data_IF_759810933320
#
_entry.id   IF_759810933320
#
_cell.length_a   1.000
_cell.length_b   1.000
_cell.length_c   1.000
_cell.angle_alpha   90.00
_cell.angle_beta   90.00
_cell.angle_gamma   90.00
#
_symmetry.space_group_name_H-M   'P 1'
#
loop_
_entity.id
_entity.type
_entity.pdbx_description
1 polymer ?
#
# COMPACT_ATOMS: atom_id res chain seq x y z
N UNK A 1 26.39 -11.26 -1.90
CA UNK A 1 26.43 -11.84 -2.98
C UNK A 1 24.95 -11.00 -3.55
N UNK A 2 25.00 -9.85 -4.29
CA UNK A 2 23.59 -9.12 -5.13
C UNK A 2 22.81 -10.27 -5.12
N UNK A 3 21.67 -10.04 -4.45
CA UNK A 3 20.62 -10.94 -5.31
C UNK A 3 19.38 -10.11 -5.25
N UNK A 4 18.74 -10.45 -6.62
CA UNK A 4 18.09 -9.03 -7.69
C UNK A 4 17.16 -9.62 -7.84
N UNK A 5 15.84 -8.95 -7.31
CA UNK A 5 14.45 -9.11 -7.47
C UNK A 5 14.07 -8.20 -9.03
N UNK A 6 13.50 -8.77 -9.75
CA UNK A 6 13.26 -8.06 -11.25
C UNK A 6 12.16 -7.48 -10.81
N UNK A 7 11.63 -6.49 -11.87
CA UNK A 7 10.64 -5.83 -12.52
C UNK A 7 9.95 -6.72 -13.10
N UNK A 8 9.72 -7.62 -12.57
CA UNK A 8 8.45 -8.86 -13.27
C UNK A 8 7.28 -8.48 -14.01
N UNK A 9 6.83 -7.27 -13.13
CA UNK A 9 5.49 -6.71 -14.30
C UNK A 9 5.42 -5.51 -15.02
N UNK A 10 6.61 -5.36 -15.09
CA UNK A 10 7.15 -4.14 -16.36
C UNK A 10 6.38 -4.30 -17.39
N UNK A 11 6.13 -3.70 -18.95
CA UNK A 11 5.96 -4.02 -19.44
C UNK A 11 4.26 -4.55 -19.80
N UNK A 12 3.65 -4.92 -18.71
CA UNK A 12 2.70 -5.17 -18.66
C UNK A 12 1.45 -4.41 -17.78
N UNK A 13 1.64 -4.05 -16.55
CA UNK A 13 0.97 -3.52 -15.39
C UNK A 13 1.63 -2.14 -15.67
N UNK A 14 3.06 -1.69 -15.78
CA UNK A 14 3.16 -0.27 -15.79
C UNK A 14 4.43 -0.10 -17.38
N UNK A 15 5.11 0.81 -18.06
CA UNK A 15 5.91 0.61 -19.42
C UNK A 15 7.14 0.54 -18.47
N UNK A 16 7.94 -0.63 -19.43
CA UNK A 16 8.59 -0.87 -19.03
C UNK A 16 9.83 0.12 -19.99
N UNK A 17 9.66 1.00 -20.86
CA UNK A 17 10.26 2.41 -21.18
C UNK A 17 10.82 3.30 -19.97
N UNK A 18 11.89 3.25 -19.51
CA UNK A 18 11.98 4.47 -18.67
C UNK A 18 11.65 5.60 -18.82
N UNK A 19 12.11 6.18 -20.00
CA UNK A 19 11.91 7.37 -19.91
C UNK A 19 10.08 7.79 -20.52
N UNK A 20 9.31 6.75 -20.59
CA UNK A 20 7.99 6.82 -20.71
C UNK A 20 7.41 6.69 -19.37
N UNK A 21 7.88 5.84 -18.51
CA UNK A 21 7.38 6.18 -17.35
C UNK A 21 8.23 6.95 -16.46
N UNK A 22 9.18 7.53 -16.81
CA UNK A 22 9.63 9.12 -15.85
C UNK A 22 8.25 10.19 -16.37
N UNK A 23 7.96 10.18 -17.77
CA UNK A 23 7.22 11.44 -18.08
C UNK A 23 5.66 10.98 -17.18
N UNK A 24 4.87 9.94 -17.38
CA UNK A 24 4.04 9.49 -16.47
C UNK A 24 3.73 9.71 -15.37
N UNK A 25 5.28 9.13 -14.63
CA UNK A 25 4.78 9.40 -13.55
C UNK A 25 5.04 11.22 -12.85
N UNK A 26 6.02 11.71 -13.58
CA UNK A 26 5.69 13.87 -13.43
C UNK A 26 4.89 14.22 -14.21
N UNK A 27 4.15 14.10 -14.75
CA UNK A 27 2.79 14.04 -15.07
C UNK A 27 1.88 13.95 -14.39
N UNK A 28 1.58 12.97 -13.39
CA UNK A 28 0.65 12.47 -12.61
C UNK A 28 0.95 13.03 -10.90
N UNK A 29 2.23 13.18 -11.26
CA UNK A 29 2.26 14.14 -9.70
C UNK A 29 2.43 15.66 -9.71
N UNK A 30 2.80 15.96 -10.90
CA UNK A 30 2.48 17.14 -11.15
C UNK A 30 0.85 17.91 -10.80
N UNK A 31 -0.08 16.87 -11.36
CA UNK A 31 -1.17 17.26 -11.80
C UNK A 31 -1.71 17.18 -10.63
N UNK A 32 -1.27 16.48 -9.37
CA UNK A 32 -1.80 15.77 -8.09
C UNK A 32 -1.57 17.46 -7.41
N UNK A 33 -0.43 17.89 -7.36
CA UNK A 33 -0.11 19.71 -7.59
C UNK A 33 0.01 19.13 -6.02
N UNK A 34 0.36 18.68 -5.34
CA UNK A 34 0.01 18.05 -3.32
C UNK A 34 1.41 18.93 -2.88
N UNK A 35 1.56 19.90 -1.67
CA UNK A 35 2.79 20.48 -1.43
C UNK A 35 3.44 19.25 -0.28
N UNK A 36 4.67 18.70 -0.87
CA UNK A 36 5.23 17.99 0.07
C UNK A 36 5.63 18.80 1.42
N UNK A 37 5.64 17.41 2.35
CA UNK A 37 5.63 17.93 3.75
C UNK A 37 6.46 16.76 4.69
N UNK A 38 7.52 17.25 5.49
CA UNK A 38 8.27 16.45 6.27
C UNK A 38 7.16 15.73 7.44
N UNK A 39 5.94 15.85 7.74
CA UNK A 39 5.18 15.24 8.46
C UNK A 39 4.52 14.11 7.71
N UNK A 40 4.49 13.75 6.53
CA UNK A 40 4.20 13.11 6.21
C UNK A 40 5.15 11.27 6.25
N UNK A 41 4.83 10.79 7.08
CA UNK A 41 5.33 9.22 7.86
C UNK A 41 4.67 8.28 6.59
N UNK A 42 3.78 8.03 6.29
CA UNK A 42 3.48 6.98 5.12
C UNK A 42 1.93 7.35 4.70
N UNK A 43 2.22 6.27 3.93
CA UNK A 43 0.62 6.10 2.43
C UNK A 43 -0.21 5.02 2.52
N UNK A 44 -1.25 5.14 2.06
CA UNK A 44 -1.78 3.91 1.55
C UNK A 44 -2.38 4.30 -0.34
N UNK A 45 -1.61 3.61 -0.57
CA UNK A 45 -2.13 3.72 -2.19
C UNK A 45 -2.16 2.21 -2.96
N UNK A 46 -3.34 2.54 -4.27
CA UNK A 46 -3.85 1.44 -4.96
C UNK A 46 -2.28 0.59 -5.62
N UNK A 47 -2.86 -0.77 -5.84
CA UNK A 47 -1.87 -1.41 -6.55
C UNK A 47 -2.27 -2.07 -8.09
N UNK A 48 -3.20 -1.88 -8.70
CA UNK A 48 -3.75 -1.49 -9.75
C UNK A 48 -3.21 -1.07 -11.31
N UNK A 49 -2.57 -1.72 -12.46
CA UNK A 49 -2.12 -1.29 -13.05
C UNK A 49 -1.68 0.47 -13.43
N UNK A 50 -0.96 0.58 -13.59
CA UNK A 50 -0.81 2.58 -13.89
C UNK A 50 -1.62 3.13 -14.54
N UNK A 51 -2.15 2.53 -16.26
CA UNK A 51 -3.13 3.10 -16.63
C UNK A 51 -4.72 2.88 -16.09
N UNK A 52 -5.09 2.47 -14.57
CA UNK A 52 -5.69 2.56 -14.24
C UNK A 52 -6.07 3.36 -13.05
N UNK A 53 -4.76 2.94 -12.06
CA UNK A 53 -4.27 3.64 -10.50
C UNK A 53 -3.42 4.58 -10.53
N UNK A 54 -2.88 4.56 -11.74
CA UNK A 54 -1.76 5.14 -11.84
C UNK A 54 -1.94 6.51 -11.31
N UNK A 55 -2.85 7.55 -11.89
CA UNK A 55 -3.45 8.89 -11.41
C UNK A 55 -3.62 9.08 -9.64
N UNK A 56 -4.70 7.98 -9.56
CA UNK A 56 -4.98 8.36 -7.93
C UNK A 56 -3.48 8.04 -7.35
N UNK A 57 -2.70 6.92 -7.36
CA UNK A 57 -1.36 6.84 -6.22
C UNK A 57 -1.09 8.02 -6.59
N UNK A 58 -0.28 8.83 -7.15
CA UNK A 58 0.02 10.36 -7.43
C UNK A 58 -0.19 10.91 -6.07
N UNK A 59 -1.71 10.98 -6.06
CA UNK A 59 -1.79 11.64 -4.54
C UNK A 59 -1.51 11.32 -3.05
N UNK A 60 -0.92 10.12 -2.87
CA UNK A 60 -0.59 9.54 -2.11
C UNK A 60 0.91 9.98 -2.18
N UNK A 61 1.96 9.65 -2.88
CA UNK A 61 3.44 10.19 -3.09
C UNK A 61 3.42 11.26 -3.56
N UNK A 62 2.62 11.72 -3.88
CA UNK A 62 2.98 13.74 -4.11
C UNK A 62 3.30 14.41 -3.07
N UNK A 63 2.58 13.98 -1.90
CA UNK A 63 3.36 14.81 -0.63
C UNK A 63 4.58 14.54 0.21
N UNK A 64 5.18 13.49 -0.62
CA UNK A 64 6.47 12.62 0.22
C UNK A 64 7.63 13.60 0.03
N UNK A 65 8.01 14.52 1.17
CA UNK A 65 9.24 14.84 1.29
C UNK A 65 10.16 14.01 1.25
N UNK A 66 11.15 13.54 0.58
CA UNK A 66 12.32 12.55 0.42
C UNK A 66 13.48 12.63 1.27
N UNK A 67 13.34 14.25 1.80
CA UNK A 67 14.94 14.80 2.68
C UNK A 67 15.44 13.75 3.42
N UNK A 68 14.48 13.88 4.51
CA UNK A 68 14.73 13.39 5.49
C UNK A 68 14.69 11.58 6.02
N UNK A 69 14.12 11.04 4.63
CA UNK A 69 13.33 9.66 4.77
C UNK A 69 14.85 8.74 3.86
N UNK A 70 15.01 7.79 5.05
CA UNK A 70 16.50 7.17 4.58
C UNK A 70 15.39 5.48 3.98
N UNK A 71 14.46 5.43 4.83
CA UNK A 71 13.88 3.60 4.88
C UNK A 71 12.06 3.70 4.75
N UNK A 72 11.86 2.80 3.41
CA UNK A 72 10.60 2.75 3.62
C UNK A 72 10.35 1.52 3.34
N UNK A 73 9.29 1.13 4.54
CA UNK A 73 8.85 0.00 4.65
C UNK A 73 7.23 -0.43 3.90
N UNK A 74 7.94 -1.13 2.81
CA UNK A 74 6.54 -1.06 1.74
C UNK A 74 5.93 -2.81 2.08
N UNK A 75 4.69 -2.35 3.02
CA UNK A 75 3.64 -3.30 3.27
C UNK A 75 3.09 -3.53 2.17
N UNK A 76 2.64 -4.99 1.35
CA UNK A 76 1.61 -5.73 0.34
C UNK A 76 1.17 -6.86 0.72
N UNK A 77 -0.02 -7.15 0.12
CA UNK A 77 -0.99 -8.27 0.74
C UNK A 77 -0.26 -9.11 -0.24
N UNK A 78 -0.36 -10.22 -0.08
CA UNK A 78 -0.10 -11.87 -1.07
C UNK A 78 -1.69 -12.29 -1.89
N UNK A 79 -1.39 -12.12 -3.27
CA UNK A 79 -2.04 -12.80 -4.13
C UNK A 79 -1.83 -14.00 -4.71
N UNK A 80 -0.55 -14.27 -4.55
CA UNK A 80 -0.67 -15.49 -5.39
C UNK A 80 0.39 -16.66 -4.20
N UNK A 81 0.72 -16.39 -3.03
CA UNK A 81 1.19 -17.20 -1.84
C UNK A 81 0.35 -17.24 -0.77
N UNK A 82 -0.41 -18.31 -0.52
CA UNK A 82 -1.09 -18.54 0.71
C UNK A 82 -0.17 -18.83 2.18
N UNK A 83 0.09 -17.63 3.04
CA UNK A 83 0.87 -17.57 4.37
C UNK A 83 -0.47 -16.96 5.61
N UNK A 84 -0.07 -17.54 6.51
CA UNK A 84 -0.72 -16.96 7.78
C UNK A 84 -0.05 -15.93 8.52
N UNK A 85 1.03 -15.47 7.71
CA UNK A 85 2.40 -15.40 7.99
C UNK A 85 2.84 -13.62 7.51
N UNK A 86 3.91 -12.67 7.74
CA UNK A 86 4.56 -11.87 6.93
C UNK A 86 5.52 -12.49 6.52
N UNK A 87 5.90 -12.32 5.47
CA UNK A 87 7.28 -12.92 4.67
C UNK A 87 8.41 -11.84 4.32
N UNK A 88 9.43 -11.94 4.51
CA UNK A 88 10.64 -10.85 4.14
C UNK A 88 10.95 -11.20 2.89
N UNK A 89 11.45 -10.18 1.95
CA UNK A 89 12.60 -10.74 0.90
C UNK A 89 13.74 -11.65 1.17
N UNK A 90 14.35 -12.49 0.11
CA UNK A 90 15.56 -13.02 0.34
C UNK A 90 16.65 -11.76 -0.98
N UNK A 91 15.89 -11.19 -1.62
CA UNK A 91 16.93 -10.07 -2.36
C UNK A 91 17.27 -9.15 -1.76
N UNK A 92 18.50 -8.43 -2.13
CA UNK A 92 19.85 -7.70 -1.62
C UNK A 92 19.43 -6.32 -2.43
N UNK A 93 18.07 -6.37 -3.34
CA UNK A 93 17.84 -5.01 -4.20
C UNK A 93 16.70 -5.17 -5.36
N UNK A 94 15.65 -4.16 -5.36
CA UNK A 94 14.53 -3.93 -6.18
C UNK A 94 14.65 -3.51 -7.17
N UNK A 95 14.58 -3.82 -8.80
CA UNK A 95 14.80 -3.58 -9.41
C UNK A 95 13.48 -2.55 -10.35
N UNK A 96 14.04 -1.02 -10.89
CA UNK A 96 12.65 -0.55 -11.45
C UNK A 96 13.17 -0.02 -12.58
N UNK A 97 12.44 0.02 -13.70
CA UNK A 97 13.23 0.80 -15.24
C UNK A 97 13.64 2.45 -15.19
N UNK A 98 13.29 2.76 -13.75
CA UNK A 98 13.85 4.12 -13.33
C UNK A 98 14.59 4.36 -12.51
N UNK A 99 14.65 2.96 -11.53
CA UNK A 99 16.08 3.20 -10.40
C UNK A 99 16.30 2.24 -9.92
N UNK A 100 17.04 1.43 -8.78
CA UNK A 100 16.86 0.31 -8.67
C UNK A 100 17.20 0.80 -6.74
N UNK A 101 16.43 0.10 -6.29
CA UNK A 101 15.80 0.33 -4.81
C UNK A 101 16.97 -0.79 -3.71
N UNK A 102 17.53 -0.33 -3.03
CA UNK A 102 18.57 -1.35 -2.43
C UNK A 102 17.55 -1.21 -1.34
N UNK A 103 17.36 -3.02 -0.56
CA UNK A 103 16.74 -3.72 1.04
C UNK A 103 17.41 -3.13 2.02
N UNK A 104 17.51 -3.00 3.11
CA UNK A 104 17.52 -2.38 4.54
C UNK A 104 17.67 -3.86 4.77
N UNK A 105 19.24 -4.46 4.33
CA UNK A 105 19.69 -5.85 5.29
C UNK A 105 19.64 -6.33 6.70
N UNK A 106 20.22 -5.06 6.81
CA UNK A 106 19.72 -4.89 8.72
C UNK A 106 18.50 -4.95 9.71
N UNK A 107 17.61 -4.69 9.12
CA UNK A 107 16.31 -4.63 9.46
C UNK A 107 15.56 -5.83 8.91
N UNK A 108 15.98 -6.27 7.71
CA UNK A 108 15.40 -7.33 7.33
C UNK A 108 15.98 -8.98 8.23
N UNK A 109 17.19 -8.86 8.60
CA UNK A 109 18.35 -9.62 9.79
C UNK A 109 17.55 -9.42 11.30
N UNK A 110 17.24 -8.02 11.77
CA UNK A 110 16.48 -7.72 12.79
C UNK A 110 14.76 -8.49 12.74
N UNK A 111 14.08 -8.24 11.55
CA UNK A 111 12.85 -8.81 12.24
C UNK A 111 13.02 -10.19 11.75
N UNK A 112 13.47 -11.19 10.81
CA UNK A 112 14.39 -12.21 10.45
C UNK A 112 14.48 -12.71 12.38
N UNK A 113 15.01 -12.55 12.81
CA UNK A 113 15.65 -12.98 14.25
C UNK A 113 14.40 -12.90 15.19
N UNK A 114 13.90 -12.23 14.83
CA UNK A 114 12.13 -12.56 15.94
C UNK A 114 11.83 -13.73 15.42
N UNK A 115 11.46 -14.49 14.82
CA UNK A 115 11.29 -15.94 14.59
C UNK A 115 9.49 -15.63 14.13
N UNK A 116 9.51 -14.68 13.51
CA UNK A 116 8.17 -14.35 13.15
C UNK A 116 8.11 -14.39 11.69
N UNK A 117 8.64 -14.52 10.97
CA UNK A 117 8.52 -13.70 9.66
C UNK A 117 8.91 -15.05 9.12
N UNK A 118 8.35 -15.68 7.54
CA UNK A 118 8.99 -16.08 6.66
C UNK A 118 9.58 -15.73 5.85
N UNK A 119 10.63 -16.67 4.93
CA UNK A 119 11.53 -15.76 3.77
C UNK A 119 10.75 -16.15 2.74
N UNK A 120 10.79 -15.63 1.64
CA UNK A 120 10.51 -15.52 0.55
C UNK A 120 11.24 -15.80 -0.25
N UNK A 121 10.81 -17.43 -1.00
CA UNK A 121 11.57 -17.22 -2.37
C UNK A 121 11.84 -16.03 -3.54
N UNK A 122 12.77 -16.18 -4.19
CA UNK A 122 13.04 -15.39 -5.30
C UNK A 122 11.80 -15.34 -6.01
N UNK A 123 10.82 -16.56 -6.67
CA UNK A 123 10.17 -16.74 -7.20
C UNK A 123 8.50 -16.17 -6.94
N UNK A 124 8.39 -16.64 -5.39
CA UNK A 124 7.11 -16.06 -5.17
C UNK A 124 7.41 -14.26 -4.96
N UNK A 125 8.42 -13.47 -4.63
CA UNK A 125 8.56 -12.44 -4.14
C UNK A 125 8.49 -11.75 -5.95
N UNK A 126 8.99 -12.67 -6.94
CA UNK A 126 8.68 -11.70 -8.26
C UNK A 126 7.11 -12.12 -9.09
N UNK A 127 6.75 -13.58 -8.18
CA UNK A 127 5.16 -13.50 -8.69
C UNK A 127 4.20 -11.87 -7.96
N UNK A 128 4.11 -12.16 -7.07
CA UNK A 128 4.34 -10.85 -6.49
C UNK A 128 4.10 -9.35 -7.08
N UNK A 129 2.36 -8.13 -7.17
CA UNK A 129 3.09 -7.38 -7.69
C UNK A 129 2.43 -6.12 -6.64
N UNK A 130 1.82 -6.71 -5.79
CA UNK A 130 1.34 -5.58 -4.66
C UNK A 130 2.22 -4.62 -4.37
N UNK A 131 3.36 -5.27 -3.94
CA UNK A 131 4.42 -4.15 -3.35
C UNK A 131 5.40 -3.61 -5.15
N UNK A 132 5.32 -4.45 -6.23
CA UNK A 132 5.72 -3.91 -7.14
C UNK A 132 5.42 -2.71 -7.78
N UNK A 133 4.33 -2.05 -7.66
CA UNK A 133 3.28 -1.19 -8.34
C UNK A 133 3.77 0.04 -7.40
N UNK A 134 4.18 -0.09 -6.27
CA UNK A 134 5.36 1.15 -5.40
C UNK A 134 6.17 1.75 -5.85
N UNK A 135 6.88 0.68 -6.27
CA UNK A 135 8.25 0.49 -6.36
C UNK A 135 8.67 1.60 -7.46
N UNK A 136 7.99 2.33 -8.96
CA UNK A 136 8.67 3.31 -9.57
C UNK A 136 8.13 4.42 -9.10
N UNK A 137 6.64 4.58 -8.13
CA UNK A 137 6.82 5.56 -7.71
C UNK A 137 7.77 6.33 -6.54
N UNK A 138 8.36 5.42 -5.66
CA UNK A 138 9.06 5.59 -4.68
C UNK A 138 10.73 5.87 -5.48
N UNK A 139 11.57 5.25 -6.54
CA UNK A 139 12.62 5.66 -7.26
C UNK A 139 12.23 6.77 -7.51
N UNK A 140 11.10 7.27 -8.12
CA UNK A 140 10.80 9.13 -8.76
C UNK A 140 11.08 9.97 -7.89
N UNK A 141 9.95 9.53 -6.86
CA UNK A 141 10.18 10.66 -5.56
C UNK A 141 11.38 10.87 -4.57
N UNK A 142 12.07 9.35 -4.39
CA UNK A 142 13.43 9.37 -3.90
C UNK A 142 15.07 9.72 -5.06
N UNK A 143 14.61 9.92 -6.12
CA UNK A 143 15.54 9.98 -7.26
C UNK A 143 16.62 11.50 -6.31
N UNK A 144 17.58 10.99 -6.11
CA UNK A 144 18.49 11.68 -5.77
C UNK A 144 19.13 11.75 -4.52
N UNK A 145 18.20 10.99 -3.78
CA UNK A 145 18.30 10.75 -2.64
C UNK A 145 18.69 9.16 -2.58
N UNK A 146 19.63 8.96 -0.53
CA UNK A 146 19.65 7.84 -0.34
C UNK A 146 18.65 6.94 0.19
N UNK A 147 18.21 6.29 -0.31
CA UNK A 147 16.50 5.41 0.46
C UNK A 147 16.89 3.84 0.46
N UNK A 148 16.67 3.61 1.50
CA UNK A 148 16.54 1.69 1.77
C UNK A 148 15.37 1.58 1.28
N UNK A 149 14.76 0.00 0.83
CA UNK A 149 13.10 -0.42 1.37
C UNK A 149 13.13 -1.86 2.03
N UNK A 150 12.49 -1.69 3.03
CA UNK A 150 11.95 -2.93 3.38
C UNK A 150 10.33 -3.54 3.13
N UNK A 151 10.69 -4.52 1.93
CA UNK A 151 9.58 -5.40 1.72
C UNK A 151 9.64 -6.10 2.71
N UNK A 152 7.94 -6.33 3.02
CA UNK A 152 6.99 -7.40 3.86
C UNK A 152 5.80 -7.78 3.26
N UNK A 153 5.92 -8.93 2.95
CA UNK A 153 4.61 -9.76 2.39
C UNK A 153 3.57 -10.10 3.27
N UNK A 154 2.56 -9.49 3.39
CA UNK A 154 1.56 -9.31 3.89
C UNK A 154 0.46 -10.44 3.77
N UNK A 155 0.67 -11.92 4.61
CA UNK A 155 -0.23 -12.60 4.69
C UNK A 155 -1.60 -13.05 4.88
N UNK A 156 -2.58 -13.74 4.73
CA UNK A 156 -3.83 -13.98 5.40
C UNK A 156 -3.47 -14.10 7.05
N UNK A 157 -3.70 -12.75 7.16
CA UNK A 157 -3.59 -13.18 8.90
C UNK A 157 -4.98 -12.96 9.51
N UNK A 158 -5.03 -13.35 10.93
CA UNK A 158 -5.93 -13.09 11.76
C UNK A 158 -5.80 -11.95 12.86
N UNK A 159 -7.17 -11.45 13.73
CA UNK A 159 -6.48 -10.20 14.23
C UNK A 159 -5.64 -10.42 15.40
N UNK A 160 -5.38 -11.23 15.68
CA UNK A 160 -4.24 -11.72 17.12
C UNK A 160 -2.62 -11.01 16.15
N UNK A 161 -2.80 -11.64 15.18
CA UNK A 161 -1.62 -11.85 14.07
C UNK A 161 -1.08 -10.12 13.97
N UNK A 162 -2.21 -9.75 13.20
CA UNK A 162 -2.18 -8.24 12.75
C UNK A 162 -2.04 -7.42 14.28
N UNK A 163 -2.45 -7.49 15.08
CA UNK A 163 -1.70 -6.97 16.50
C UNK A 163 -0.33 -7.34 16.65
N UNK A 164 -0.37 -8.71 16.78
CA UNK A 164 1.63 -8.75 16.92
C UNK A 164 2.30 -8.57 16.06
N UNK A 165 2.11 -8.10 14.58
CA UNK A 165 2.72 -7.46 13.64
C UNK A 165 3.15 -6.19 14.20
N UNK A 166 1.70 -5.34 13.66
CA UNK A 166 1.72 -4.16 14.48
C UNK A 166 2.63 -3.22 15.90
N UNK A 167 2.62 -4.69 16.91
CA UNK A 167 3.48 -4.54 17.89
C UNK A 167 4.77 -5.00 17.86
N UNK A 168 5.22 -5.53 16.91
CA UNK A 168 6.44 -5.42 16.51
C UNK A 168 7.37 -4.84 15.79
N UNK A 169 6.81 -3.80 14.57
CA UNK A 169 6.79 -3.05 13.93
C UNK A 169 6.43 -1.65 14.33
N UNK A 170 5.71 -1.65 15.22
CA UNK A 170 5.80 -0.23 15.96
C UNK A 170 6.48 0.92 15.96
N UNK A 171 7.76 0.17 16.65
CA UNK A 171 9.09 1.23 17.17
C UNK A 171 9.46 1.83 15.74
N UNK A 172 9.39 0.96 14.52
CA UNK A 172 9.89 1.78 13.15
C UNK A 172 8.83 2.95 12.84
N UNK A 173 7.90 3.16 13.43
CA UNK A 173 6.91 4.84 13.57
C UNK A 173 7.91 5.73 14.01
N UNK A 174 8.15 5.50 15.33
CA UNK A 174 8.92 6.78 16.38
C UNK A 174 10.50 7.18 15.31
N UNK A 175 10.98 6.64 14.66
CA UNK A 175 12.21 7.22 13.77
C UNK A 175 12.00 7.77 12.76
N UNK A 176 11.86 9.19 12.78
CA UNK A 176 11.40 10.26 11.89
C UNK A 176 12.18 9.69 9.92
N UNK A 177 13.18 9.10 10.64
CA UNK A 177 13.95 8.60 9.07
C UNK A 177 12.91 7.45 8.55
N UNK A 178 12.13 6.34 9.35
CA UNK A 178 11.37 5.85 8.25
C UNK A 178 10.29 6.39 7.64
N UNK A 179 10.01 5.56 6.59
CA UNK A 179 8.39 6.37 6.17
C UNK A 179 7.79 4.33 5.56
N UNK A 180 6.37 4.72 5.38
CA UNK A 180 5.43 3.55 5.27
C UNK A 180 4.62 3.39 4.49
N UNK A 181 4.84 3.20 3.11
CA UNK A 181 4.42 2.09 1.91
C UNK A 181 3.12 1.14 2.27
N UNK A 182 2.07 1.73 2.50
CA UNK A 182 0.70 0.48 2.71
C UNK A 182 0.07 0.07 1.22
N UNK A 183 0.47 -0.95 0.77
CA UNK A 183 -0.15 -1.09 -0.85
C UNK A 183 -2.39 -2.14 -0.74
N UNK A 184 -2.89 -0.89 -1.15
CA UNK A 184 -4.51 -1.57 -1.25
C UNK A 184 -5.11 -1.23 -2.33
N UNK A 185 -5.73 -2.01 -2.91
CA UNK A 185 -7.02 -1.46 -3.69
C UNK A 185 -8.12 -1.73 -2.61
N UNK A 186 -9.20 -0.98 -2.76
CA UNK A 186 -10.51 -1.03 -2.20
C UNK A 186 -11.91 -2.12 -2.93
N UNK A 187 -12.76 -2.04 -2.98
CA UNK A 187 -13.67 -2.48 -3.55
C UNK A 187 -13.43 -3.27 -4.37
N UNK A 188 -13.28 -4.33 -4.57
CA UNK A 188 -13.75 -5.15 -6.05
C UNK A 188 -14.65 -5.59 -6.24
N UNK A 189 -15.62 -5.34 -7.04
CA UNK A 189 -17.01 -5.20 -7.11
C UNK A 189 -17.27 -5.94 -8.71
N UNK A 190 -18.38 -7.05 -8.78
CA UNK A 190 -19.15 -7.83 -9.27
C UNK A 190 -19.03 -9.05 -9.48
N UNK A 191 -19.52 -10.07 -10.45
CA UNK A 191 -19.51 -10.98 -10.35
C UNK A 191 -18.51 -12.53 -10.11
N UNK A 192 -17.18 -11.65 -11.16
CA UNK A 192 -16.21 -11.91 -11.43
C UNK A 192 -15.59 -12.01 -10.02
N UNK A 193 -15.69 -11.33 -8.78
CA UNK A 193 -14.95 -11.03 -7.70
C UNK A 193 -16.07 -11.65 -6.61
N UNK A 194 -17.12 -12.57 -7.04
CA UNK A 194 -18.25 -13.02 -6.08
C UNK A 194 -18.44 -12.17 -5.03
N UNK A 195 -18.42 -11.16 -5.59
CA UNK A 195 -18.81 -9.95 -4.31
C UNK A 195 -20.10 -8.57 -5.09
N UNK A 196 -21.10 -8.91 -4.62
CA UNK A 196 -22.16 -7.83 -5.55
C UNK A 196 -22.95 -6.94 -4.35
N UNK A 197 -22.62 -6.71 -3.18
CA UNK A 197 -22.94 -6.00 -2.41
C UNK A 197 -23.65 -4.74 -2.63
N UNK A 198 -24.84 -4.43 -2.67
CA UNK A 198 -25.76 -3.15 -2.93
C UNK A 198 -26.82 -2.88 -1.91
N UNK A 199 -26.76 -1.52 -1.65
CA UNK A 199 -27.42 -0.60 -1.10
C UNK A 199 -28.13 0.45 -1.53
N UNK A 200 -29.51 -0.12 -2.12
CA UNK A 200 -30.56 1.08 -2.88
C UNK A 200 -30.47 2.19 -2.29
N UNK A 201 -30.13 2.12 -0.93
CA UNK A 201 -30.42 3.65 -0.41
C UNK A 201 -29.58 4.45 -1.08
N UNK A 202 -28.47 4.46 -1.73
CA UNK A 202 -26.89 4.77 -2.51
C UNK A 202 -27.34 5.46 -3.56
N UNK A 203 -28.46 4.51 -4.80
CA UNK A 203 -29.10 4.74 -5.83
C UNK A 203 -28.10 4.24 -6.67
N UNK A 204 -27.90 4.54 -7.80
CA UNK A 204 -26.87 3.56 -8.65
C UNK A 204 -25.60 2.74 -7.88
N UNK A 205 -25.51 1.19 -8.40
CA UNK A 205 -24.35 0.38 -7.88
C UNK A 205 -23.06 1.55 -7.47
N UNK A 206 -22.90 2.16 -8.22
CA UNK A 206 -21.27 3.12 -8.29
C UNK A 206 -21.41 4.09 -7.30
N UNK A 207 -22.41 4.01 -6.70
CA UNK A 207 -22.69 5.25 -5.64
C UNK A 207 -22.71 4.39 -4.45
N UNK A 208 -23.20 3.20 -4.13
CA UNK A 208 -23.57 1.95 -3.40
C UNK A 208 -22.06 1.78 -2.65
N UNK A 209 -21.22 1.80 -4.06
CA UNK A 209 -19.44 1.10 -3.91
C UNK A 209 -18.96 1.94 -3.59
N UNK A 210 -19.15 3.49 -3.70
CA UNK A 210 -18.83 4.67 -3.15
C UNK A 210 -18.43 4.69 -1.78
N UNK A 211 -20.27 4.77 -1.77
CA UNK A 211 -20.40 4.91 0.24
C UNK A 211 -19.81 3.36 0.88
N UNK A 212 -19.88 2.62 0.56
CA UNK A 212 -19.07 1.56 1.51
C UNK A 212 -17.52 1.75 1.47
N UNK A 213 -16.78 1.88 0.19
CA UNK A 213 -15.51 2.60 0.60
C UNK A 213 -15.31 3.30 1.40
N UNK A 214 -15.90 4.85 1.24
CA UNK A 214 -15.78 5.69 1.95
C UNK A 214 -16.52 5.24 3.46
N UNK A 215 -17.20 4.59 3.94
CA UNK A 215 -17.16 4.22 5.58
C UNK A 215 -16.16 3.48 5.55
N UNK A 216 -15.46 2.78 4.82
CA UNK A 216 -14.06 1.76 5.84
C UNK A 216 -12.76 3.14 5.52
N UNK A 217 -13.42 3.80 4.69
CA UNK A 217 -12.13 4.89 4.80
C UNK A 217 -12.08 5.31 5.88
N UNK A 218 -13.52 6.43 6.52
CA UNK A 218 -13.66 7.05 7.46
C UNK A 218 -13.38 6.42 8.55
N UNK A 219 -13.66 5.35 8.77
CA UNK A 219 -13.17 4.48 9.66
C UNK A 219 -12.20 4.06 10.01
N UNK A 220 -11.02 4.04 8.82
CA UNK A 220 -9.29 4.02 8.55
C UNK A 220 -9.11 5.30 9.44
N UNK A 221 -9.33 6.62 8.95
CA UNK A 221 -9.05 7.45 9.25
C UNK A 221 -8.90 8.02 10.75
N UNK A 222 -10.14 6.72 11.69
CA UNK A 222 -10.16 7.02 12.74
C UNK A 222 -9.25 6.63 13.74
N UNK A 223 -8.27 5.47 13.11
CA UNK A 223 -7.04 4.59 13.66
C UNK A 223 -7.19 3.30 14.35
N UNK A 224 -8.53 3.36 14.69
CA UNK A 224 -9.17 2.68 15.13
C UNK A 224 -9.03 1.06 14.44
N UNK A 225 -7.81 0.04 14.67
CA UNK A 225 -8.32 -1.23 13.88
C UNK A 225 -9.24 -1.96 14.15
N UNK A 226 -9.88 -2.04 15.63
CA UNK A 226 -10.86 -2.79 16.08
C UNK A 226 -12.54 -2.31 15.19
N UNK A 227 -12.60 -1.06 15.08
CA UNK A 227 -13.55 -0.44 14.44
C UNK A 227 -13.41 -0.76 12.93
N UNK A 228 -12.26 -1.13 12.12
CA UNK A 228 -12.03 -1.09 10.87
C UNK A 228 -12.44 -2.64 10.42
N UNK A 229 -11.88 -3.88 11.50
CA UNK A 229 -12.02 -5.01 11.49
C UNK A 229 -13.73 -5.37 11.67
N UNK A 230 -14.47 -4.39 12.71
CA UNK A 230 -15.75 -5.13 12.56
C UNK A 230 -16.51 -4.65 11.68
N UNK A 231 -15.96 -3.36 10.52
CA UNK A 231 -16.96 -2.91 9.22
C UNK A 231 -16.41 -4.00 8.04
N UNK A 232 -15.03 -4.57 8.67
CA UNK A 232 -15.13 -5.67 7.52
C UNK A 232 -15.75 -7.32 7.78
N UNK A 233 -15.84 -7.40 9.29
CA UNK A 233 -17.23 -8.49 8.96
C UNK A 233 -18.33 -8.44 9.12
N UNK A 234 -18.48 -6.96 8.57
CA UNK A 234 -20.31 -6.43 8.62
C UNK A 234 -20.70 -6.71 7.22
N UNK A 235 -19.62 -6.20 6.37
CA UNK A 235 -19.77 -6.10 4.97
C UNK A 235 -18.69 -6.88 4.02
N UNK A 236 -17.85 -7.69 4.43
CA UNK A 236 -17.03 -8.41 3.47
C UNK A 236 -16.78 -7.58 2.60
N UNK A 237 -16.28 -6.09 2.29
CA UNK A 237 -15.78 -5.56 1.21
C UNK A 237 -14.48 -5.31 1.47
N UNK A 238 -14.63 -5.91 -0.35
CA UNK A 238 -13.00 -6.83 -0.91
C UNK A 238 -11.55 -6.29 -0.89
N UNK A 239 -11.55 -5.43 0.10
CA UNK A 239 -10.31 -4.79 0.48
C UNK A 239 -8.99 -5.56 0.15
N UNK A 240 -8.40 -5.57 -0.96
CA UNK A 240 -7.05 -6.57 -0.93
C UNK A 240 -6.04 -6.11 -0.38
N UNK A 241 -5.82 -5.20 0.50
CA UNK A 241 -4.87 -4.87 1.46
C UNK A 241 -5.15 -4.48 2.80
N UNK A 242 -6.49 -5.27 3.62
CA UNK A 242 -6.96 -5.11 4.36
C UNK A 242 -6.16 -5.61 5.78
N UNK A 243 -5.52 -6.37 5.58
CA UNK A 243 -4.44 -6.80 6.51
C UNK A 243 -2.97 -5.98 7.20
N UNK A 244 -2.26 -5.69 5.50
CA UNK A 244 -1.55 -4.55 5.60
C UNK A 244 -2.00 -3.21 6.27
N UNK A 245 -3.61 -2.64 6.21
CA UNK A 245 -3.72 -1.69 6.80
C UNK A 245 -4.34 -2.10 8.16
N UNK A 246 -4.59 -3.40 8.63
CA UNK A 246 -4.79 -3.66 10.21
C UNK A 246 -3.09 -3.28 10.57
N UNK A 247 -2.38 -4.29 10.59
CA UNK A 247 -0.79 -4.21 11.17
C UNK A 247 -0.75 -2.51 10.76
N UNK A 248 -0.97 -1.83 9.80
CA UNK A 248 -0.66 -0.29 9.92
C UNK A 248 -1.14 0.28 11.14
N UNK A 249 -2.48 0.16 11.57
CA UNK A 249 -3.48 0.54 12.42
C UNK A 249 -3.17 0.41 13.69
N UNK A 250 -2.43 -1.16 13.52
CA UNK A 250 -2.02 -1.37 15.20
C UNK A 250 -1.02 -0.91 15.53
N UNK A 251 0.11 -0.56 14.31
CA UNK A 251 1.36 0.27 14.48
C UNK A 251 1.27 1.68 14.80
N UNK A 252 0.45 2.35 14.48
CA UNK A 252 0.01 3.76 14.77
C UNK A 252 -0.95 3.86 15.90
N UNK A 253 -1.87 2.50 16.42
CA UNK A 253 -2.39 3.00 17.74
C UNK A 253 -1.31 2.69 19.05
N UNK A 254 0.22 2.36 18.56
CA UNK A 254 0.75 1.70 19.71
C UNK A 254 1.86 2.31 19.97
N UNK A 255 2.47 3.34 18.24
CA UNK A 255 3.41 3.80 18.31
C UNK A 255 3.48 5.43 19.88
N UNK A 256 4.80 6.05 19.47
CA UNK A 256 4.46 7.25 20.44
C UNK A 256 4.33 8.25 19.74
N UNK A 257 4.88 8.22 18.53
CA UNK A 257 4.52 9.44 17.31
C UNK A 257 2.63 9.46 17.33
N UNK A 258 2.20 10.29 17.75
CA UNK A 258 0.79 10.59 17.42
C UNK A 258 0.56 10.91 15.73
N UNK A 259 0.05 9.22 14.89
CA UNK A 259 -0.06 9.49 13.19
C UNK A 259 -1.42 9.81 12.97
N UNK A 260 -2.06 11.03 12.60
CA UNK A 260 -3.52 10.76 11.71
C UNK A 260 -3.44 10.64 10.47
N UNK A 261 -4.53 9.45 9.69
CA UNK A 261 -4.38 9.21 8.68
C UNK A 261 -5.18 10.13 7.45
N UNK A 262 -5.65 10.54 6.87
CA UNK A 262 -6.27 11.29 5.85
C UNK A 262 -6.47 10.71 4.16
N UNK A 263 -7.85 10.32 3.94
CA UNK A 263 -7.56 10.28 2.29
C UNK A 263 -7.70 11.38 1.58
N UNK A 264 -6.83 11.89 0.13
CA UNK A 264 -6.90 12.24 -0.30
C UNK A 264 -7.39 12.26 -1.65
N UNK A 265 -7.60 11.10 -2.22
CA UNK A 265 -8.37 10.85 -3.37
C UNK A 265 -9.06 9.39 -3.28
N UNK A 266 -10.46 9.27 -4.10
CA UNK A 266 -11.00 8.15 -4.41
C UNK A 266 -11.19 8.01 -5.46
N UNK A 267 -11.42 7.01 -6.26
CA UNK A 267 -11.33 6.98 -7.81
C UNK A 267 -12.17 5.38 -7.69
N UNK A 268 -12.81 5.14 -9.09
CA UNK A 268 -13.31 3.68 -9.66
C UNK A 268 -12.56 3.27 -10.87
N UNK A 269 -12.39 2.63 -11.58
CA UNK A 269 -11.77 2.00 -12.79
C UNK A 269 -12.71 1.81 -13.99
N UNK A 270 -14.16 1.70 -13.34
CA UNK A 270 -15.18 2.11 -14.31
C UNK A 270 -16.65 2.53 -13.27
N UNK A 271 -17.23 3.02 -13.72
CA UNK A 271 -19.22 2.76 -12.38
C UNK A 271 -19.99 2.12 -13.06
N UNK A 272 -19.99 1.42 -12.42
CA UNK A 272 -20.94 0.39 -12.38
C UNK A 272 -22.68 0.21 -12.61
N UNK A 273 -23.21 0.56 -13.63
CA UNK A 273 -24.99 0.56 -13.33
C UNK A 273 -25.82 -0.38 -13.37
N UNK A 274 -25.11 -1.66 -13.65
CA UNK A 274 -25.82 -2.93 -14.04
C UNK A 274 -25.43 -3.96 -13.03
N UNK A 275 -26.04 -5.15 -13.00
CA UNK A 275 -25.30 -6.40 -12.12
C UNK A 275 -24.28 -7.08 -12.86
N UNK A 276 -24.14 -6.71 -14.51
CA UNK A 276 -23.41 -7.35 -14.90
C UNK A 276 -21.67 -6.99 -15.09
N UNK A 277 -21.75 -5.42 -14.98
CA UNK A 277 -20.78 -4.67 -14.87
C UNK A 277 -19.85 -5.03 -13.70
N UNK A 278 -18.38 -4.95 -13.30
CA UNK A 278 -17.70 -4.86 -12.44
C UNK A 278 -16.45 -3.36 -12.20
N UNK A 279 -16.22 -3.53 -11.33
CA UNK A 279 -15.30 -2.11 -10.81
C UNK A 279 -14.17 -2.43 -10.02
N UNK A 280 -13.14 -1.90 -9.77
CA UNK A 280 -12.11 -1.97 -8.59
C UNK A 280 -12.25 -0.64 -8.27
N UNK A 281 -12.35 -0.04 -7.13
CA UNK A 281 -11.82 1.81 -6.11
C UNK A 281 -10.78 1.64 -5.94
N UNK A 282 -9.86 2.95 -5.70
CA UNK A 282 -8.83 3.08 -5.86
C UNK A 282 -8.64 4.27 -4.90
N UNK A 283 -8.17 4.25 -3.28
CA UNK A 283 -7.93 5.18 -2.89
C UNK A 283 -6.56 5.76 -2.23
N UNK A 284 -6.29 6.88 -2.33
CA UNK A 284 -5.05 7.36 -1.69
C UNK A 284 -5.52 8.15 -0.26
N UNK A 285 -4.26 7.96 0.75
CA UNK A 285 -4.21 8.11 1.68
C UNK A 285 -2.59 8.74 2.54
N UNK A 286 -2.54 9.98 2.98
CA UNK A 286 -1.23 9.92 3.99
C UNK A 286 -1.58 10.06 5.08
N UNK A 287 -0.71 9.44 5.87
CA UNK A 287 -0.47 9.80 7.62
C UNK A 287 0.81 10.42 7.92
N UNK A 288 0.09 11.48 8.60
CA UNK A 288 1.14 12.51 9.23
C UNK A 288 0.95 12.52 10.72
N UNK A 289 2.25 13.24 11.22
CA UNK A 289 2.33 13.64 12.49
C UNK A 289 1.28 14.00 12.79
N UNK A 290 1.17 13.98 13.83
CA UNK A 290 -0.32 15.06 14.51
C UNK A 290 0.44 15.87 15.16
N UNK A 291 0.54 16.89 15.36
CA UNK A 291 1.28 18.22 15.97
C UNK A 291 0.91 18.70 16.85
N UNK A 292 -0.39 18.68 17.24
CA UNK A 292 -1.22 19.13 18.52
C UNK A 292 -0.37 18.57 20.01
#
# INVERSE_FOLDING_TARGET
>A
MEVIRRASHAGSWYTDNPRKLEEELDGWLNAAGLPKSSDVRGVIAPHAGYSYSGRAAAYAFGNIDPTNISRVFLLGPSHHYYTPKCALSTATVYKTPIGDLPIDQEVIEELKATGKFELMDLRVDEAEHSMEMHLPYLAKVFKGHQVKVVPILVGALNAESEAKYGKLLEKYIDDPKNFFSVSSDFCHWGTRFNYTHYDNKHGAIYKSIEALDKMGMDIIETGDPDSFKKYLLEFENTICGRHPIGVFLHMTKICSTKIKIQFLRYEQSSRCKTMRESSVSYASAVAKVDGE
#
